data_IF_560591775435
#
_entry.id   IF_560591775435
#
_cell.length_a   1.000
_cell.length_b   1.000
_cell.length_c   1.000
_cell.angle_alpha   90.00
_cell.angle_beta   90.00
_cell.angle_gamma   90.00
#
_symmetry.space_group_name_H-M   'P 1'
#
loop_
_entity.id
_entity.type
_entity.pdbx_description
1 polymer ?
#
# COMPACT_ATOMS: atom_id res chain seq x y z
N UNK A 1 -2.54 -13.36 2.55
CA UNK A 1 -4.07 -13.97 2.90
C UNK A 1 -4.61 -14.44 2.08
N UNK A 2 -5.87 -15.70 2.09
CA UNK A 2 -6.46 -16.31 1.21
C UNK A 2 -6.88 -15.43 -0.02
N UNK A 3 -7.09 -14.69 0.25
CA UNK A 3 -7.47 -12.74 -0.65
C UNK A 3 -6.65 -12.90 -2.09
N UNK A 4 -5.65 -13.21 -1.41
CA UNK A 4 -4.01 -12.52 -2.36
C UNK A 4 -3.12 -11.36 -1.89
N UNK A 5 -4.40 -10.77 -0.60
CA UNK A 5 -3.63 -9.65 -0.16
C UNK A 5 -2.18 -10.36 0.23
N UNK A 6 -1.48 -9.22 0.55
CA UNK A 6 0.20 -9.22 1.40
C UNK A 6 0.15 -8.41 2.04
N UNK A 7 -0.04 -8.35 3.50
CA UNK A 7 -0.24 -7.76 4.85
C UNK A 7 1.31 -7.55 5.54
N UNK A 8 1.60 -6.27 5.73
CA UNK A 8 3.16 -5.45 6.06
C UNK A 8 3.45 -6.05 7.35
N UNK A 9 2.18 -6.41 8.22
CA UNK A 9 2.86 -7.66 9.03
C UNK A 9 1.46 -8.23 9.76
N UNK A 10 1.48 -9.19 11.06
CA UNK A 10 0.57 -9.83 11.50
C UNK A 10 -0.08 -9.27 12.69
N UNK A 11 1.40 -7.93 12.71
CA UNK A 11 0.84 -7.37 14.56
C UNK A 11 -0.15 -6.11 14.27
N UNK A 12 -0.52 -5.60 15.73
CA UNK A 12 -0.67 -3.73 15.47
C UNK A 12 0.25 -3.51 16.79
N UNK A 13 0.33 -2.29 16.49
CA UNK A 13 0.35 -1.67 17.85
C UNK A 13 2.22 -1.53 18.43
N UNK A 14 3.09 -2.28 18.10
CA UNK A 14 4.09 -2.98 18.60
C UNK A 14 5.09 -1.68 17.74
N UNK A 15 5.76 -0.86 19.31
CA UNK A 15 6.83 0.55 19.18
C UNK A 15 7.92 0.27 18.45
N UNK A 16 8.13 1.29 17.42
CA UNK A 16 9.05 1.67 16.59
C UNK A 16 10.14 1.85 18.06
N UNK A 17 9.95 2.27 19.02
CA UNK A 17 10.78 2.41 20.44
C UNK A 17 9.84 1.87 21.56
N UNK A 18 10.76 1.37 22.37
CA UNK A 18 10.37 1.25 23.81
C UNK A 18 9.65 2.68 24.21
N UNK A 19 8.46 2.37 25.07
CA UNK A 19 7.89 3.81 25.45
C UNK A 19 7.33 4.79 24.39
N UNK A 20 7.60 4.59 23.36
CA UNK A 20 7.02 5.71 22.57
C UNK A 20 5.99 5.94 21.64
N UNK A 21 5.80 6.65 21.28
CA UNK A 21 4.14 7.22 20.44
C UNK A 21 3.85 6.38 18.91
N UNK A 22 4.77 5.84 18.29
CA UNK A 22 5.00 5.37 16.93
C UNK A 22 4.39 4.04 16.94
N UNK A 23 3.25 3.81 17.15
CA UNK A 23 2.74 2.43 17.28
C UNK A 23 1.77 2.27 16.27
N UNK A 24 2.02 1.93 15.15
CA UNK A 24 1.03 1.76 14.05
C UNK A 24 0.38 0.13 13.91
N UNK A 25 -0.62 0.44 12.76
CA UNK A 25 -1.26 -1.32 12.69
C UNK A 25 -0.88 -1.51 11.05
N UNK A 26 -0.22 -2.52 11.34
CA UNK A 26 0.78 -3.04 10.56
C UNK A 26 -0.13 -4.04 9.32
N UNK A 27 -1.29 -4.73 10.33
CA UNK A 27 -2.31 -5.51 9.51
C UNK A 27 -3.17 -5.18 8.15
N UNK A 28 -2.71 -4.38 7.42
CA UNK A 28 -2.99 -3.75 5.55
C UNK A 28 -2.34 -4.12 5.04
N UNK A 29 -2.24 -4.61 3.19
CA UNK A 29 -1.88 -4.20 2.43
C UNK A 29 -0.77 -3.31 1.81
N UNK A 30 0.02 -2.67 1.89
CA UNK A 30 0.61 -1.35 1.59
C UNK A 30 0.97 -2.08 -0.03
N UNK A 31 0.54 -1.06 -0.89
CA UNK A 31 1.33 -1.33 -2.39
C UNK A 31 2.53 -1.12 -2.34
N UNK A 32 3.03 -0.24 -2.07
CA UNK A 32 4.79 -0.60 -1.91
C UNK A 32 5.36 -1.61 -1.58
N UNK A 33 5.04 -1.87 -0.11
CA UNK A 33 5.62 -2.95 0.36
C UNK A 33 4.88 -4.51 -0.21
N UNK A 34 4.17 -4.42 -0.54
CA UNK A 34 3.72 -5.57 -1.99
C UNK A 34 4.76 -5.64 -3.19
N UNK A 35 4.65 -4.75 -3.23
CA UNK A 35 5.85 -4.27 -4.78
C UNK A 35 6.88 -5.52 -4.66
N UNK A 36 7.72 -4.63 -3.41
CA UNK A 36 8.96 -5.66 -3.22
C UNK A 36 8.57 -6.74 -2.89
N UNK A 37 7.76 -7.25 -2.59
CA UNK A 37 7.68 -8.43 -1.63
C UNK A 37 7.15 -9.64 -3.12
N UNK A 38 6.35 -9.04 -3.86
CA UNK A 38 5.82 -9.65 -5.42
C UNK A 38 7.39 -9.67 -5.82
N UNK A 39 8.37 -9.00 -6.09
CA UNK A 39 9.99 -9.29 -6.62
C UNK A 39 10.34 -10.37 -6.19
N UNK A 40 10.51 -10.21 -4.92
CA UNK A 40 11.35 -10.92 -4.18
C UNK A 40 10.61 -12.58 -4.24
N UNK A 41 9.57 -12.45 -4.41
CA UNK A 41 8.53 -14.20 -4.65
C UNK A 41 8.76 -14.86 -6.28
N UNK A 42 8.92 -13.72 -6.83
CA UNK A 42 8.80 -14.24 -8.59
C UNK A 42 10.42 -14.61 -8.67
N UNK A 43 11.41 -14.09 -8.22
CA UNK A 43 13.00 -14.14 -8.12
C UNK A 43 12.91 -15.70 -7.50
N UNK A 44 11.97 -16.10 -6.50
CA UNK A 44 12.25 -17.21 -5.23
C UNK A 44 11.32 -18.29 -6.16
N UNK A 45 10.46 -18.08 -7.66
CA UNK A 45 10.05 -19.21 -8.08
C UNK A 45 8.41 -19.07 -7.49
N UNK A 46 8.11 -18.41 -6.83
CA UNK A 46 6.79 -18.38 -6.06
C UNK A 46 5.34 -17.67 -7.26
N UNK A 47 5.37 -18.32 -8.05
CA UNK A 47 4.49 -17.65 -9.10
C UNK A 47 3.25 -17.61 -8.90
N UNK A 48 2.60 -18.71 -7.97
CA UNK A 48 1.01 -18.64 -7.29
C UNK A 48 1.32 -17.53 -6.60
N UNK A 49 1.86 -17.20 -5.84
CA UNK A 49 1.76 -16.18 -4.83
C UNK A 49 1.45 -14.83 -5.95
N UNK A 50 2.72 -14.58 -6.53
CA UNK A 50 2.79 -13.38 -7.06
C UNK A 50 1.57 -12.91 -8.42
N UNK A 51 1.19 -14.38 -8.65
CA UNK A 51 -0.36 -14.06 -9.82
C UNK A 51 -1.62 -13.89 -8.50
N UNK A 52 -1.97 -14.62 -7.59
CA UNK A 52 -2.58 -14.62 -6.25
C UNK A 52 -3.01 -13.03 -5.79
N UNK A 53 -1.70 -12.55 -5.87
CA UNK A 53 -1.54 -10.60 -5.39
C UNK A 53 -1.86 -9.89 -6.60
N UNK A 54 -1.20 -10.23 -7.62
CA UNK A 54 -1.51 -9.02 -8.85
C UNK A 54 -3.20 -8.83 -9.02
N UNK A 55 -3.82 -10.57 -9.09
CA UNK A 55 -5.05 -10.57 -8.87
C UNK A 55 -6.04 -9.70 -8.00
N UNK A 56 -5.46 -9.90 -6.75
CA UNK A 56 -6.02 -8.97 -5.70
C UNK A 56 -5.42 -7.86 -6.22
N UNK A 57 -4.38 -7.04 -6.47
CA UNK A 57 -3.91 -5.85 -6.54
C UNK A 57 -4.82 -4.99 -7.38
N UNK A 58 -5.29 -5.12 -9.04
CA UNK A 58 -6.30 -4.94 -9.58
C UNK A 58 -7.78 -5.20 -9.36
N UNK A 59 -7.91 -5.75 -8.36
CA UNK A 59 -9.19 -5.99 -7.68
C UNK A 59 -9.45 -4.73 -6.77
N UNK A 60 -8.31 -4.56 -5.80
CA UNK A 60 -8.29 -3.21 -4.80
C UNK A 60 -7.90 -1.78 -5.76
N UNK A 61 -7.28 -1.19 -6.79
CA UNK A 61 -7.00 -0.34 -7.67
C UNK A 61 -8.37 -0.34 -8.39
N UNK A 62 -9.08 -0.85 -8.80
CA UNK A 62 -10.30 -0.62 -9.11
C UNK A 62 -11.33 0.05 -8.91
N UNK A 63 -11.62 1.18 -9.36
CA UNK A 63 -11.92 2.43 -9.31
C UNK A 63 -11.68 3.37 -10.03
N UNK A 64 -12.17 4.81 -9.64
CA UNK A 64 -11.68 6.13 -10.18
C UNK A 64 -10.54 6.09 -9.43
N UNK A 65 -9.10 6.49 -10.59
CA UNK A 65 -7.46 6.70 -9.81
C UNK A 65 -7.36 7.55 -9.05
N UNK A 66 -8.02 8.67 -8.63
CA UNK A 66 -8.05 9.53 -7.34
C UNK A 66 -8.50 9.28 -6.28
N UNK A 67 -9.01 7.79 -6.02
CA UNK A 67 -9.32 7.11 -5.04
C UNK A 67 -8.36 6.11 -4.47
N UNK A 68 -7.53 5.89 -5.90
CA UNK A 68 -6.41 5.13 -5.58
C UNK A 68 -5.98 5.51 -3.80
N UNK A 69 -5.60 4.02 -2.90
CA UNK A 69 -5.25 4.30 -1.44
C UNK A 69 -3.87 3.55 -1.28
N UNK A 70 -2.98 4.05 -0.62
CA UNK A 70 -1.40 3.54 -0.36
C UNK A 70 -1.56 2.47 0.21
N UNK A 71 -2.76 2.16 0.67
CA UNK A 71 -2.79 0.30 1.46
C UNK A 71 -4.57 0.17 1.57
N UNK A 72 -4.86 -0.80 1.56
CA UNK A 72 -6.30 -2.02 1.58
C UNK A 72 -6.17 -2.53 2.99
N UNK A 73 -7.22 -2.99 3.49
CA UNK A 73 -7.58 -4.33 4.07
C UNK A 73 -7.43 -5.55 3.23
N UNK A 74 -7.38 -6.51 3.75
CA UNK A 74 -6.47 -7.75 3.55
C UNK A 74 -8.16 -8.64 2.31
N UNK A 75 -8.49 -8.00 2.52
CA UNK A 75 -10.00 -8.39 1.02
C UNK A 75 -9.86 -7.89 0.52
N UNK A 76 -9.22 -6.28 0.42
CA UNK A 76 -8.97 -5.21 -0.60
C UNK A 76 -10.53 -3.91 0.34
N UNK A 77 -10.30 -3.62 1.47
CA UNK A 77 -11.40 -3.00 2.18
C UNK A 77 -10.54 -1.64 2.30
N UNK A 78 -11.41 -0.69 1.59
CA UNK A 78 -11.33 0.50 1.89
C UNK A 78 -10.93 1.78 2.89
N UNK A 79 -12.01 1.16 3.83
CA UNK A 79 -12.37 2.28 5.44
C UNK A 79 -11.30 1.59 6.03
N UNK A 80 -10.09 2.41 6.66
CA UNK A 80 -9.32 1.70 7.45
C UNK A 80 -9.29 2.68 8.66
N UNK A 81 -10.30 3.13 9.12
CA UNK A 81 -10.40 4.07 10.40
C UNK A 81 -9.54 4.07 11.46
N UNK A 82 -8.78 5.00 11.80
CA UNK A 82 -7.18 5.06 12.89
C UNK A 82 -8.09 4.94 14.44
N UNK A 83 -8.18 4.00 15.36
CA UNK A 83 -8.96 4.52 16.47
C UNK A 83 -7.69 3.86 17.65
N UNK A 84 -8.16 4.79 18.67
CA UNK A 84 -6.99 4.62 20.10
C UNK A 84 -7.97 3.76 20.98
N UNK A 85 -7.23 2.85 21.11
CA UNK A 85 -7.71 1.71 22.33
C UNK A 85 -7.07 1.96 23.76
N UNK A 86 -7.38 3.26 24.45
CA UNK A 86 -6.81 3.52 25.60
C UNK A 86 -6.99 2.77 26.96
N UNK A 87 -7.89 1.01 26.93
CA UNK A 87 -7.65 0.94 27.56
C UNK A 87 -6.95 -0.36 27.73
N UNK A 88 -5.93 -0.48 26.54
CA UNK A 88 -4.95 -1.37 26.49
C UNK A 88 -3.46 -0.30 26.84
N UNK A 89 -2.92 -1.38 27.70
CA UNK A 89 -1.18 -0.67 28.13
C UNK A 89 -0.43 -0.54 26.98
N UNK A 90 -1.08 -1.52 26.38
CA UNK A 90 0.49 -1.29 24.72
C UNK A 90 1.73 -2.38 25.35
N UNK A 91 2.34 -2.37 24.46
CA UNK A 91 3.43 -3.61 24.75
C UNK A 91 4.54 -2.39 25.60
N UNK A 92 4.84 -3.17 26.60
CA UNK A 92 5.82 -2.50 27.29
C UNK A 92 5.47 -0.97 28.57
N UNK A 93 3.88 -1.07 28.31
CA UNK A 93 3.51 0.29 28.35
C UNK A 93 3.39 1.52 27.29
N UNK A 94 4.07 1.08 26.05
CA UNK A 94 3.95 1.93 24.43
C UNK A 94 2.84 2.09 24.41
N UNK A 95 2.55 3.44 23.98
CA UNK A 95 1.16 3.91 23.87
C UNK A 95 1.16 4.95 22.81
N UNK A 96 -0.17 4.98 22.08
CA UNK A 96 -1.20 4.86 22.49
C UNK A 96 -1.34 3.07 21.59
N UNK A 97 -1.98 2.49 21.97
CA UNK A 97 -2.32 1.34 21.31
C UNK A 97 -3.59 1.60 20.26
N UNK A 98 -3.25 1.22 18.87
CA UNK A 98 -4.00 2.19 17.68
C UNK A 98 -4.85 0.27 17.00
N UNK A 99 -5.93 0.67 16.51
CA UNK A 99 -6.47 -0.73 15.09
C UNK A 99 -7.30 0.41 14.02
N UNK A 100 -6.61 0.22 12.94
CA UNK A 100 -6.65 1.15 11.59
C UNK A 100 -5.36 1.76 11.89
N UNK A 101 -5.57 2.26 10.20
CA UNK A 101 -4.69 3.54 9.97
C UNK A 101 -4.92 4.75 9.26
N UNK A 102 -4.82 6.33 9.78
CA UNK A 102 -4.91 6.93 9.48
C UNK A 102 -4.29 7.21 8.13
N UNK A 103 -2.96 7.12 7.47
CA UNK A 103 -2.37 7.52 6.71
C UNK A 103 -2.86 6.49 5.15
N UNK A 104 -4.48 5.63 5.52
CA UNK A 104 -5.14 5.20 4.30
C UNK A 104 -5.33 6.34 3.47
N UNK A 105 -5.51 7.26 4.08
CA UNK A 105 -6.41 8.56 3.76
C UNK A 105 -5.23 9.50 2.81
N UNK A 106 -3.97 9.51 2.95
CA UNK A 106 -3.54 10.29 2.09
C UNK A 106 -3.18 9.76 1.10
N UNK A 107 -2.69 11.09 0.30
CA UNK A 107 -1.94 11.13 -0.96
C UNK A 107 -0.81 11.57 -1.52
N UNK A 108 -0.32 10.12 -1.96
CA UNK A 108 0.90 9.95 -2.02
C UNK A 108 1.19 9.65 -4.04
N UNK A 109 1.99 9.67 -4.84
CA UNK A 109 2.35 9.94 -5.91
C UNK A 109 2.85 8.79 -6.27
N UNK A 110 3.60 8.39 -5.50
CA UNK A 110 5.04 6.97 -5.64
C UNK A 110 3.84 5.82 -6.03
N UNK A 111 2.88 5.67 -5.95
CA UNK A 111 1.56 4.74 -5.20
C UNK A 111 1.45 4.25 -6.57
N UNK A 112 1.40 5.11 -7.48
CA UNK A 112 1.17 5.14 -9.11
C UNK A 112 1.94 4.41 -9.75
N UNK A 113 3.02 4.98 -9.36
CA UNK A 113 4.28 4.33 -10.04
C UNK A 113 4.60 2.35 -9.21
N UNK A 114 4.38 2.08 -8.13
CA UNK A 114 4.16 1.16 -7.38
C UNK A 114 3.02 -0.03 -8.13
N UNK A 115 2.10 -0.05 -8.30
CA UNK A 115 1.30 -0.42 -9.33
C UNK A 115 1.56 -0.30 -10.86
N UNK A 116 2.19 0.05 -11.24
CA UNK A 116 2.58 0.39 -12.98
C UNK A 116 4.17 -1.18 -12.96
N UNK A 117 4.79 -0.73 -11.55
CA UNK A 117 6.00 -1.75 -11.82
C UNK A 117 5.62 -3.21 -11.30
N UNK A 118 4.82 -3.43 -10.74
CA UNK A 118 3.86 -4.57 -9.73
C UNK A 118 3.32 -4.96 -11.29
N UNK A 119 2.58 -4.23 -12.03
CA UNK A 119 2.13 -5.30 -13.62
C UNK A 119 3.18 -5.16 -14.33
N UNK A 120 4.32 -4.25 -14.60
CA UNK A 120 5.23 -4.83 -15.33
C UNK A 120 5.94 -5.80 -14.83
N UNK A 121 6.42 -6.03 -13.34
CA UNK A 121 7.11 -7.27 -13.08
C UNK A 121 6.79 -8.30 -13.33
N UNK A 122 5.11 -8.22 -13.30
CA UNK A 122 4.48 -9.49 -13.51
C UNK A 122 4.20 -10.24 -14.83
N UNK A 123 4.51 -8.99 -15.66
CA UNK A 123 4.58 -9.76 -17.19
C UNK A 123 5.85 -10.20 -17.49
N UNK A 124 7.20 -9.03 -16.95
CA UNK A 124 8.33 -9.72 -17.37
C UNK A 124 8.34 -11.04 -16.72
N UNK A 125 8.28 -11.12 -15.65
CA UNK A 125 8.12 -12.77 -14.87
C UNK A 125 7.10 -13.85 -15.86
N UNK A 126 6.62 -13.72 -16.86
CA UNK A 126 5.66 -14.31 -17.34
C UNK A 126 4.10 -15.18 -17.02
N UNK A 127 4.02 -13.92 -16.36
CA UNK A 127 2.10 -13.76 -16.14
C UNK A 127 1.67 -13.72 -16.96
N UNK A 128 0.64 -14.11 -17.14
CA UNK A 128 -0.53 -13.87 -18.54
C UNK A 128 -1.11 -12.85 -17.91
N UNK A 129 -0.87 -11.92 -19.00
CA UNK A 129 -2.08 -10.66 -18.89
C UNK A 129 -2.99 -10.36 -18.63
N UNK A 130 -3.93 -9.45 -17.89
CA UNK A 130 -5.17 -9.73 -17.71
C UNK A 130 -5.93 -8.43 -18.20
N UNK A 131 -6.94 -8.68 -18.75
CA UNK A 131 -7.82 -8.00 -20.12
C UNK A 131 -8.08 -6.87 -19.55
N UNK A 132 -8.53 -6.16 -18.60
CA UNK A 132 -8.78 -5.51 -18.06
C UNK A 132 -7.43 -4.36 -17.23
N UNK A 133 -6.46 -4.82 -17.06
CA UNK A 133 -5.06 -4.72 -16.59
C UNK A 133 -4.48 -3.07 -17.50
N UNK A 134 -4.79 -3.60 -18.63
CA UNK A 134 -4.13 -1.72 -19.14
C UNK A 134 -5.40 -0.61 -19.46
N UNK A 135 -6.80 -1.28 -19.41
CA UNK A 135 -7.59 0.31 -18.82
C UNK A 135 -6.99 0.57 -17.90
N UNK A 136 -6.86 0.34 -16.35
CA UNK A 136 -6.60 0.40 -15.08
C UNK A 136 -5.60 0.92 -15.56
N UNK A 137 -4.38 0.95 -15.94
CA UNK A 137 -3.03 1.32 -16.63
C UNK A 137 -2.92 2.82 -16.92
N UNK A 138 -3.88 2.97 -18.42
CA UNK A 138 -3.86 4.20 -18.93
C UNK A 138 -4.88 5.05 -18.29
N UNK A 139 -5.68 4.73 -17.16
CA UNK A 139 -6.78 5.86 -16.28
C UNK A 139 -5.87 6.12 -15.10
N UNK A 140 -4.67 5.26 -14.69
CA UNK A 140 -3.62 6.00 -13.51
C UNK A 140 -2.80 6.42 -14.36
N UNK A 141 -2.08 6.54 -15.31
CA UNK A 141 -1.27 7.41 -16.11
C UNK A 141 -2.00 8.54 -16.77
N UNK A 142 -2.99 8.66 -16.75
CA UNK A 142 -3.56 9.81 -17.43
C UNK A 142 -4.24 10.73 -16.06
N UNK A 143 -4.50 10.19 -14.97
CA UNK A 143 -4.80 10.76 -13.94
C UNK A 143 -3.38 11.35 -13.21
N UNK A 144 -2.34 10.58 -13.15
CA UNK A 144 -0.60 10.84 -13.06
C UNK A 144 -0.32 11.88 -13.69
N UNK A 145 -0.21 12.34 -14.86
CA UNK A 145 -0.22 13.30 -16.19
C UNK A 145 -0.70 14.64 -15.48
N UNK A 146 -1.69 14.40 -15.10
CA UNK A 146 -2.47 15.28 -14.49
C UNK A 146 -2.33 16.48 -13.30
N UNK A 147 -1.02 15.73 -12.30
CA UNK A 147 -1.61 15.31 -11.07
C UNK A 147 -0.60 15.88 -10.41
N UNK A 148 0.90 15.03 -11.55
CA UNK A 148 2.43 15.06 -10.81
C UNK A 148 3.08 15.86 -9.82
N UNK A 149 2.37 17.61 -10.27
CA UNK A 149 3.04 18.20 -9.49
C UNK A 149 2.54 18.51 -8.52
N UNK A 150 1.45 17.86 -8.04
CA UNK A 150 0.67 18.78 -7.12
C UNK A 150 2.03 17.78 -5.67
N UNK A 151 1.79 18.66 -4.52
CA UNK A 151 2.50 17.55 -3.37
C UNK A 151 1.66 16.50 -2.73
N UNK A 152 2.46 15.85 -1.84
CA UNK A 152 1.82 14.75 -1.34
C UNK A 152 2.27 14.40 0.12
N UNK A 153 2.15 13.51 0.86
CA UNK A 153 2.80 13.11 1.56
C UNK A 153 3.74 12.26 2.09
N UNK A 154 4.51 11.81 0.74
CA UNK A 154 5.78 10.76 0.78
C UNK A 154 5.36 9.41 1.30
N UNK A 155 6.98 8.85 0.55
CA UNK A 155 7.07 7.23 1.20
C UNK A 155 7.49 6.92 2.42
N UNK A 156 7.37 8.05 3.80
CA UNK A 156 7.30 7.78 4.73
C UNK A 156 5.99 8.53 5.23
N UNK A 157 5.17 8.43 4.67
CA UNK A 157 3.83 8.99 4.99
C UNK A 157 3.66 9.74 5.91
N UNK A 158 4.33 10.96 6.16
CA UNK A 158 4.72 11.95 7.16
C UNK A 158 3.36 13.05 7.42
N UNK A 159 3.05 12.41 8.58
CA UNK A 159 1.75 13.19 9.55
C UNK A 159 2.06 14.65 9.68
N UNK A 160 1.69 15.27 8.46
CA UNK A 160 1.86 16.92 8.13
C UNK A 160 1.45 17.66 7.37
N UNK A 161 1.90 18.86 6.59
CA UNK A 161 1.59 19.19 5.26
C UNK A 161 2.02 18.24 4.52
N UNK A 162 1.47 18.27 3.08
CA UNK A 162 1.81 17.66 2.21
C UNK A 162 3.61 18.62 1.07
N UNK A 163 3.72 17.75 0.82
CA UNK A 163 5.54 18.98 -0.16
C UNK A 163 5.59 17.97 -1.21
N UNK A 164 6.95 18.42 -1.63
CA UNK A 164 7.25 18.32 -2.67
C UNK A 164 8.81 16.68 -2.32
N UNK A 165 8.16 15.60 -2.56
CA UNK A 165 9.43 14.54 -2.03
C UNK A 165 9.93 14.08 -4.08
N UNK A 166 11.41 13.99 -3.71
CA UNK A 166 12.31 13.85 -5.02
C UNK A 166 11.86 12.15 -5.29
N UNK A 167 11.03 10.96 -4.48
CA UNK A 167 10.80 9.77 -4.30
C UNK A 167 9.46 9.66 -5.20
N UNK A 168 8.87 10.39 -5.08
CA UNK A 168 7.05 10.79 -5.00
C UNK A 168 7.52 11.07 -6.58
N UNK A 169 8.14 11.77 -7.04
CA UNK A 169 8.54 12.26 -8.63
C UNK A 169 9.45 11.63 -9.01
N UNK A 170 10.20 10.49 -9.09
CA UNK A 170 10.89 9.42 -9.87
C UNK A 170 9.65 8.40 -10.19
N UNK A 171 9.28 8.27 -9.42
CA UNK A 171 8.48 6.48 -8.91
C UNK A 171 7.17 6.86 -10.14
#
# INVERSE_FOLDING_TARGET
>A
APTGGLVAAATTSLPEDIGGVRNWDYRYCWLRDATFSLYALMLAGYHGEARAWRDWLLRAAAGAPEQLQIMYGPAGERRLPELTLDWLPGYEGSRPVRTGNAASGQFQLDVYGEVMDTLHLARAAGLQPEPHAWEIQRALLDFLGANWGRPDEGIWEVRGPSRQFTHSKVM
#
